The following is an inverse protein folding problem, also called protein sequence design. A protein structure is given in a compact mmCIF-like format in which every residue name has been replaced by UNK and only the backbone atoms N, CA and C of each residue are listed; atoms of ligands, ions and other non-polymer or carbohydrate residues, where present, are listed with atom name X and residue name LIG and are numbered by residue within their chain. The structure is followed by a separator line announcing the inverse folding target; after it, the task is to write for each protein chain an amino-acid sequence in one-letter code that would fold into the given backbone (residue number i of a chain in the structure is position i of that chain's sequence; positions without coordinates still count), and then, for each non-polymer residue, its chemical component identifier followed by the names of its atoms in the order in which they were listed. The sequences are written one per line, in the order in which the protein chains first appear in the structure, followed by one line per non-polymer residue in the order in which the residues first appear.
data_IF_065159743709
#
_entry.id   IF_065159743709
#
_cell.length_a   1.000
_cell.length_b   1.000
_cell.length_c   1.000
_cell.angle_alpha   90.00
_cell.angle_beta   90.00
_cell.angle_gamma   90.00
#
_symmetry.space_group_name_H-M   'P 1'
#
loop_
_entity.id
_entity.type
_entity.pdbx_description
1 polymer ?
#
# COMPACT_ATOMS: atom_id res chain seq x y z
N UNK A 1 -0.15 3.72 19.04
CA UNK A 1 -1.23 2.59 18.96
C UNK A 1 -2.00 2.37 17.48
N UNK A 2 -2.25 1.27 17.43
CA UNK A 2 -2.90 1.15 16.20
C UNK A 2 -4.47 1.17 16.39
N UNK A 3 -4.79 1.09 14.98
CA UNK A 3 -6.50 1.01 15.04
C UNK A 3 -7.47 -0.02 15.36
N UNK A 4 -8.34 0.05 15.85
CA UNK A 4 -9.45 -0.62 16.04
C UNK A 4 -10.55 -0.81 15.01
N UNK A 5 -11.21 -1.71 14.80
CA UNK A 5 -11.03 -3.23 15.51
C UNK A 5 -10.03 -3.78 14.84
N UNK A 6 -8.84 -3.79 13.79
CA UNK A 6 -8.03 -4.55 13.37
C UNK A 6 -6.78 -4.36 14.61
N UNK A 7 -7.02 -4.15 15.17
CA UNK A 7 -5.92 -4.40 16.82
C UNK A 7 -6.22 -5.55 17.66
N UNK A 8 -7.67 -6.49 17.18
CA UNK A 8 -8.61 -7.37 18.06
C UNK A 8 -6.88 -8.79 17.83
N UNK A 9 -6.96 -9.75 18.70
CA UNK A 9 -6.89 -10.58 18.46
C UNK A 9 -7.79 -11.99 17.81
N UNK A 10 -8.90 -11.46 17.82
CA UNK A 10 -9.99 -11.75 17.02
C UNK A 10 -10.46 -11.53 15.73
N UNK A 11 -10.11 -10.66 14.98
CA UNK A 11 -10.16 -9.97 13.88
C UNK A 11 -8.77 -10.73 12.94
N UNK A 12 -9.24 -10.66 11.30
CA UNK A 12 -7.23 -10.79 10.60
C UNK A 12 -7.25 -9.26 10.59
N UNK A 13 -6.43 -8.56 10.77
CA UNK A 13 -6.03 -6.99 10.54
C UNK A 13 -5.52 -7.16 9.01
N UNK A 14 -5.80 -6.90 8.10
CA UNK A 14 -5.15 -6.61 6.39
C UNK A 14 -4.65 -4.95 6.48
N UNK A 15 -3.80 -5.56 5.97
CA UNK A 15 -2.73 -4.03 5.42
C UNK A 15 -3.15 -3.63 3.92
N UNK A 16 -1.81 -3.10 3.70
CA UNK A 16 -2.37 -2.37 2.30
C UNK A 16 -0.73 -2.18 1.66
N UNK A 17 -0.77 -3.15 0.28
CA UNK A 17 0.08 -2.66 -0.55
C UNK A 17 0.24 -1.66 -1.89
N UNK A 18 1.06 -1.24 -2.29
CA UNK A 18 1.16 -0.69 -3.75
C UNK A 18 1.48 -1.78 -4.66
N UNK A 19 0.86 -2.12 -5.74
CA UNK A 19 1.05 -3.39 -7.05
C UNK A 19 1.76 -2.96 -8.47
N UNK A 20 2.12 -3.23 -8.84
CA UNK A 20 2.36 -3.02 -10.55
C UNK A 20 2.44 -4.18 -11.15
N UNK A 21 1.63 -4.18 -12.77
CA UNK A 21 1.47 -5.54 -13.07
C UNK A 21 2.52 -5.11 -14.25
N UNK A 22 2.91 -6.66 -15.01
CA UNK A 22 3.46 -6.64 -16.49
C UNK A 22 2.26 -6.37 -17.17
N UNK A 23 1.95 -6.58 -18.75
CA UNK A 23 1.06 -6.93 -19.43
C UNK A 23 0.55 -8.19 -19.28
N UNK A 24 0.75 -9.20 -18.99
CA UNK A 24 0.56 -10.35 -18.91
C UNK A 24 -0.67 -10.60 -17.26
N UNK A 25 -0.50 -9.76 -17.15
CA UNK A 25 -1.02 -9.65 -15.29
C UNK A 25 -0.61 -10.41 -14.53
N UNK A 26 0.91 -10.68 -14.15
CA UNK A 26 2.10 -11.09 -13.39
C UNK A 26 2.45 -9.68 -12.59
N UNK A 27 2.56 -9.90 -11.40
CA UNK A 27 3.24 -9.10 -10.24
C UNK A 27 4.43 -8.66 -11.16
N UNK A 28 5.23 -7.33 -11.40
CA UNK A 28 5.91 -6.60 -12.07
C UNK A 28 6.75 -6.32 -10.58
N UNK A 29 6.48 -5.87 -9.53
CA UNK A 29 6.58 -5.35 -8.15
C UNK A 29 5.71 -5.02 -7.25
N UNK A 30 5.95 -5.01 -6.04
CA UNK A 30 4.84 -4.73 -4.94
C UNK A 30 6.23 -3.97 -4.06
N UNK A 31 5.00 -3.37 -3.79
CA UNK A 31 5.57 -2.27 -1.71
C UNK A 31 4.63 -2.30 -1.14
N UNK A 32 4.95 -2.01 0.50
CA UNK A 32 4.10 -1.77 1.39
C UNK A 32 3.24 -0.01 0.70
N UNK A 33 2.13 -0.25 0.97
CA UNK A 33 1.56 1.32 0.70
C UNK A 33 1.97 2.11 1.21
N UNK A 34 2.60 3.24 0.86
CA UNK A 34 2.87 4.59 1.53
C UNK A 34 3.19 5.23 0.13
N UNK A 35 2.57 6.53 0.34
CA UNK A 35 2.69 7.70 -0.65
C UNK A 35 3.05 9.00 -0.89
N UNK A 36 4.00 9.45 -0.50
CA UNK A 36 4.02 11.40 -0.52
C UNK A 36 3.70 11.73 -2.04
N UNK A 37 3.10 13.28 -1.84
CA UNK A 37 2.31 13.62 -2.85
C UNK A 37 3.07 15.35 -2.99
N UNK A 38 4.37 15.70 -3.60
CA UNK A 38 4.69 17.05 -3.60
C UNK A 38 4.43 17.73 -4.91
N UNK A 39 3.28 19.21 -5.03
CA UNK A 39 3.04 19.72 -5.58
C UNK A 39 4.25 20.44 -6.64
N UNK A 40 4.36 19.79 -7.63
CA UNK A 40 5.34 20.38 -9.00
C UNK A 40 4.57 21.77 -9.44
N UNK A 41 3.65 21.45 -9.92
CA UNK A 41 2.94 22.94 -10.76
C UNK A 41 0.91 22.56 -10.33
N UNK A 42 0.58 23.49 -10.63
CA UNK A 42 -1.03 23.86 -10.22
C UNK A 42 -1.43 25.28 -10.64
N UNK A 43 -2.78 24.93 -11.39
CA UNK A 43 -2.87 26.17 -12.07
C UNK A 43 -3.56 26.98 -10.95
N UNK A 44 -3.29 28.12 -10.40
CA UNK A 44 -4.05 29.17 -9.39
C UNK A 44 -5.18 30.04 -9.50
N UNK A 45 -6.27 30.06 -9.40
CA UNK A 45 -7.29 30.58 -10.00
C UNK A 45 -7.41 32.17 -9.38
N UNK A 46 -6.99 32.58 -8.04
CA UNK A 46 -7.18 33.66 -7.48
C UNK A 46 -5.94 34.22 -8.53
N UNK A 47 -4.92 34.03 -8.82
CA UNK A 47 -3.92 34.80 -9.98
C UNK A 47 -4.30 34.28 -11.05
N UNK A 48 -4.88 33.90 -11.64
CA UNK A 48 -5.57 33.22 -12.86
C UNK A 48 -4.58 32.82 -13.83
N UNK A 49 -3.56 32.06 -12.78
CA UNK A 49 -1.98 31.60 -13.62
C UNK A 49 -1.59 30.59 -13.01
N UNK A 50 -0.66 29.95 -14.20
CA UNK A 50 0.31 28.82 -13.50
C UNK A 50 0.95 29.01 -12.62
N UNK A 51 1.23 28.08 -11.25
CA UNK A 51 2.33 28.19 -10.28
C UNK A 51 2.86 27.17 -10.62
N UNK A 52 4.57 27.34 -10.41
CA UNK A 52 5.40 26.36 -10.49
C UNK A 52 5.48 26.49 -8.65
N UNK A 53 5.87 25.42 -8.00
CA UNK A 53 6.27 25.56 -6.53
C UNK A 53 7.77 25.35 -6.47
N UNK A 54 8.63 25.93 -6.23
CA UNK A 54 10.10 25.92 -5.91
C UNK A 54 10.54 26.53 -4.45
N UNK A 55 10.60 25.58 -3.92
CA UNK A 55 10.64 24.33 -3.64
C UNK A 55 9.20 23.67 -3.85
N UNK A 56 9.34 22.42 -4.17
CA UNK A 56 8.05 21.48 -4.45
C UNK A 56 7.57 21.35 -2.99
N UNK A 57 6.34 21.49 -2.49
CA UNK A 57 5.62 21.47 -1.61
C UNK A 57 4.65 20.05 -1.43
N UNK A 58 4.64 19.38 -0.15
CA UNK A 58 3.76 18.51 0.25
C UNK A 58 4.42 17.37 1.43
N UNK A 59 4.47 16.08 1.02
CA UNK A 59 4.52 15.31 1.95
C UNK A 59 3.78 13.65 1.95
N UNK A 60 3.56 13.36 3.23
CA UNK A 60 2.99 12.03 3.48
C UNK A 60 1.61 12.19 3.42
N UNK A 61 1.05 11.27 2.24
CA UNK A 61 -0.66 11.66 1.81
C UNK A 61 -1.14 10.19 2.47
N UNK A 62 -0.78 9.12 1.98
CA UNK A 62 -2.05 8.12 2.42
C UNK A 62 -0.64 6.37 2.84
N UNK A 63 -0.77 5.85 3.36
CA UNK A 63 -0.33 4.61 4.11
C UNK A 63 -1.16 3.68 4.44
N UNK A 64 -0.82 2.59 4.40
CA UNK A 64 -0.90 0.97 5.09
C UNK A 64 -0.83 1.99 6.73
N UNK A 65 -1.59 0.76 7.75
CA UNK A 65 -1.79 0.62 8.98
C UNK A 65 -0.67 -0.12 9.51
N UNK A 66 0.13 0.31 10.79
CA UNK A 66 0.34 -1.30 11.42
C UNK A 66 1.27 -0.83 12.71
N UNK A 67 2.01 -1.87 13.35
CA UNK A 67 2.39 -1.54 14.62
C UNK A 67 1.92 -2.95 15.87
N UNK A 68 2.20 -2.53 17.33
CA UNK A 68 1.93 -3.35 18.42
C UNK A 68 0.56 -2.77 18.53
N UNK A 69 -0.65 -3.08 18.95
CA UNK A 69 -1.77 -2.71 19.76
C UNK A 69 -1.34 -2.74 21.64
N UNK A 70 -1.55 -1.40 21.56
CA UNK A 70 -1.64 -0.88 23.31
C UNK A 70 -2.60 -1.68 24.55
N UNK A 71 -3.44 -2.11 23.61
CA UNK A 71 -4.35 -3.04 24.36
C UNK A 71 -4.77 -4.54 24.86
N UNK A 72 -4.52 -4.86 22.96
CA UNK A 72 -4.07 -6.64 23.45
C UNK A 72 -2.61 -7.28 23.16
N UNK A 73 -2.66 -8.23 24.37
CA UNK A 73 -1.27 -9.04 24.52
C UNK A 73 -1.50 -10.10 23.23
N UNK A 74 0.17 -10.33 22.81
CA UNK A 74 0.14 -10.97 22.16
C UNK A 74 -0.16 -12.68 21.75
N UNK A 75 -1.23 -13.21 21.02
CA UNK A 75 -2.32 -14.29 20.81
C UNK A 75 -1.33 -15.14 20.74
N UNK A 76 -1.53 -16.61 20.91
CA UNK A 76 -0.70 -17.57 20.50
C UNK A 76 -0.61 -17.76 18.83
N UNK A 77 -1.01 -17.78 18.22
CA UNK A 77 -0.53 -17.73 16.57
C UNK A 77 0.40 -16.38 16.46
N UNK A 78 0.83 -15.81 17.18
CA UNK A 78 1.96 -14.80 16.56
C UNK A 78 3.11 -15.17 17.84
N UNK A 79 3.46 -16.37 18.23
CA UNK A 79 4.54 -16.51 19.12
C UNK A 79 5.37 -16.34 18.53
N UNK A 80 6.11 -16.73 17.36
CA UNK A 80 7.31 -16.16 16.72
C UNK A 80 7.78 -15.27 16.51
N UNK A 81 6.53 -14.04 16.63
CA UNK A 81 6.70 -13.11 16.63
C UNK A 81 7.43 -12.46 17.63
N UNK A 82 8.43 -11.10 17.49
CA UNK A 82 8.95 -10.52 18.39
C UNK A 82 7.68 -9.75 19.79
N UNK A 83 8.31 -9.24 20.55
CA UNK A 83 7.41 -8.49 21.42
C UNK A 83 6.56 -9.41 22.50
N UNK A 84 5.47 -8.23 22.65
CA UNK A 84 4.20 -8.90 23.96
C UNK A 84 3.33 -8.87 23.48
N UNK A 85 2.84 -7.91 22.49
CA UNK A 85 1.70 -7.26 22.16
C UNK A 85 1.02 -7.62 20.59
N UNK A 86 -0.04 -7.53 20.65
CA UNK A 86 -0.67 -8.18 19.45
C UNK A 86 -0.05 -7.03 17.97
N UNK A 87 0.15 -7.60 17.28
CA UNK A 87 0.86 -7.12 16.35
C UNK A 87 0.18 -7.20 15.35
N UNK A 88 0.07 -6.15 13.97
CA UNK A 88 -0.53 -5.62 13.21
C UNK A 88 0.27 -5.23 11.92
N UNK A 89 -0.04 -5.12 10.31
CA UNK A 89 -1.57 -6.12 10.56
C UNK A 89 -1.12 -7.67 10.17
N UNK A 90 -2.23 -8.45 9.88
CA UNK A 90 -1.44 -10.78 10.07
C UNK A 90 -1.34 -10.73 8.50
N UNK A 91 -2.02 -9.88 7.42
CA UNK A 91 -1.66 -10.33 5.51
C UNK A 91 -2.09 -8.43 4.92
N UNK A 92 -1.53 -8.33 4.18
CA UNK A 92 -1.92 -7.51 3.03
C UNK A 92 -2.67 -7.67 1.82
N UNK A 93 -3.10 -7.00 0.96
CA UNK A 93 -3.58 -6.84 -0.35
C UNK A 93 -3.90 -5.37 -1.25
N UNK A 94 -3.95 -4.90 -2.19
CA UNK A 94 -3.95 -4.19 -2.85
C UNK A 94 -4.82 -3.19 -2.00
N UNK A 95 -4.00 -1.56 -2.02
CA UNK A 95 -5.04 -0.84 -1.08
C UNK A 95 -4.60 0.67 -1.76
N UNK A 96 -3.13 0.60 -2.22
CA UNK A 96 -2.93 2.14 -2.74
C UNK A 96 -3.60 2.63 -3.73
N UNK A 97 -4.81 3.70 -3.56
CA UNK A 97 -5.87 4.16 -5.00
C UNK A 97 -5.26 4.36 -5.93
N UNK A 98 -3.53 4.68 -6.20
CA UNK A 98 -3.03 5.15 -7.61
C UNK A 98 -2.39 4.13 -8.36
N UNK A 99 -2.50 3.03 -7.44
CA UNK A 99 -2.86 1.46 -8.21
C UNK A 99 -4.28 0.69 -7.92
N UNK A 100 -5.23 1.20 -7.53
CA UNK A 100 -6.29 0.80 -6.78
C UNK A 100 -7.53 0.24 -7.77
N UNK A 101 -8.37 -0.73 -7.21
CA UNK A 101 -9.33 -0.94 -7.69
C UNK A 101 -10.41 -0.16 -8.70
N UNK A 102 -10.55 0.34 -10.05
CA UNK A 102 -11.48 0.79 -10.45
C UNK A 102 -13.28 0.14 -10.06
N UNK A 103 -13.72 0.85 -9.21
CA UNK A 103 -15.08 0.71 -8.83
C UNK A 103 -16.17 1.82 -9.59
N UNK A 104 -17.66 1.19 -9.62
CA UNK A 104 -18.62 2.08 -10.04
C UNK A 104 -19.46 2.61 -8.56
N UNK A 105 -19.46 4.01 -8.59
CA UNK A 105 -19.95 4.49 -7.65
C UNK A 105 -22.11 4.59 -8.08
N UNK A 106 -22.51 4.53 -7.93
CA UNK A 106 -24.03 4.33 -8.29
C UNK A 106 -24.81 5.36 -7.19
N UNK A 107 -25.06 6.48 -7.34
CA UNK A 107 -26.10 7.09 -6.11
C UNK A 107 -27.47 7.15 -7.27
N UNK A 108 -28.78 7.08 -6.22
CA UNK A 108 -30.11 7.55 -6.10
C UNK A 108 -30.58 8.41 -6.98
N UNK A 109 -30.99 8.78 -8.07
CA UNK A 109 -31.07 10.11 -8.87
C UNK A 109 -29.59 10.82 -9.88
N UNK A 110 -28.50 10.06 -9.80
CA UNK A 110 -27.00 10.53 -9.94
C UNK A 110 -26.83 10.12 -11.20
N UNK A 111 -26.54 10.77 -12.61
CA UNK A 111 -26.61 9.92 -13.84
C UNK A 111 -26.04 10.70 -14.98
N UNK A 112 -24.69 9.98 -15.56
CA UNK A 112 -24.66 8.45 -15.44
C UNK A 112 -24.08 7.89 -14.26
N UNK A 113 -23.61 6.47 -13.95
CA UNK A 113 -23.02 6.19 -12.47
C UNK A 113 -21.95 6.62 -13.29
N UNK A 114 -20.85 7.38 -12.09
CA UNK A 114 -19.33 7.03 -11.73
C UNK A 114 -18.65 6.32 -11.56
N UNK A 115 -17.24 6.39 -12.83
CA UNK A 115 -15.82 4.96 -12.50
C UNK A 115 -15.14 5.41 -12.39
N UNK A 116 -14.64 5.38 -11.54
CA UNK A 116 -13.33 5.85 -10.35
C UNK A 116 -11.99 4.94 -9.56
N UNK A 117 -11.46 4.85 -10.05
CA UNK A 117 -10.30 4.55 -8.79
C UNK A 117 -10.40 4.71 -7.57
N UNK A 118 -10.45 3.69 -6.51
CA UNK A 118 -10.34 3.50 -4.98
C UNK A 118 -9.15 2.50 -4.52
N UNK A 119 -9.29 3.01 -3.65
CA UNK A 119 -7.94 2.18 -2.68
C UNK A 119 -8.04 2.32 -1.10
N UNK A 120 -6.98 2.71 0.17
CA UNK A 120 -7.31 2.08 1.10
C UNK A 120 -7.49 0.77 1.80
N UNK A 121 -7.45 0.13 2.91
CA UNK A 121 -7.10 -0.57 3.53
C UNK A 121 -8.70 -1.72 3.05
N UNK A 122 -9.49 -0.44 3.00
CA UNK A 122 -11.03 -0.73 3.04
C UNK A 122 -11.34 -1.41 1.35
N UNK A 123 -10.21 -1.56 0.74
CA UNK A 123 -9.98 -1.91 -0.81
C UNK A 123 -9.37 -3.59 -0.21
N UNK A 124 -8.40 -3.41 0.41
CA UNK A 124 -7.62 -4.91 0.73
C UNK A 124 -8.71 -5.74 1.56
N UNK A 125 -9.25 -4.94 2.50
CA UNK A 125 -10.10 -6.67 3.36
C UNK A 125 -11.28 -7.07 2.62
N UNK A 126 -12.27 -6.65 1.79
CA UNK A 126 -12.98 -7.58 0.81
C UNK A 126 -12.41 -8.25 -0.09
N UNK A 127 -11.08 -7.83 -0.73
CA UNK A 127 -10.42 -8.75 -1.58
C UNK A 127 -9.74 -9.30 -0.82
N UNK A 128 -9.47 -9.83 0.46
CA UNK A 128 -8.88 -10.70 0.86
C UNK A 128 -9.95 -11.51 1.75
N UNK A 129 -11.37 -11.09 2.51
CA UNK A 129 -12.41 -11.82 2.75
C UNK A 129 -12.72 -12.48 1.09
N UNK A 130 -12.96 -11.96 0.03
CA UNK A 130 -13.61 -13.14 -0.71
C UNK A 130 -12.34 -14.02 -1.29
N UNK A 131 -11.30 -13.69 -1.19
CA UNK A 131 -9.90 -15.03 -1.23
C UNK A 131 -10.49 -16.14 -0.06
N UNK A 132 -10.52 -15.55 1.16
CA UNK A 132 -11.25 -16.55 2.39
C UNK A 132 -12.20 -17.10 1.88
N UNK A 133 -13.11 -16.79 1.29
CA UNK A 133 -14.26 -17.41 1.06
C UNK A 133 -13.88 -18.52 0.34
N UNK A 134 -13.10 -17.96 -0.52
CA UNK A 134 -12.46 -19.00 -1.51
C UNK A 134 -12.13 -20.60 -0.75
N UNK A 135 -11.49 -20.12 -0.13
CA UNK A 135 -10.58 -21.19 1.05
C UNK A 135 -11.28 -21.85 1.65
N UNK A 136 -12.57 -21.60 2.42
CA UNK A 136 -13.74 -22.30 2.83
C UNK A 136 -14.38 -23.17 1.97
N UNK A 137 -14.78 -22.36 0.31
CA UNK A 137 -14.76 -23.63 -0.52
C UNK A 137 -14.23 -24.88 -0.55
N UNK A 138 -12.51 -24.26 -1.10
CA UNK A 138 -11.73 -25.48 -1.02
C UNK A 138 -11.60 -26.35 0.40
N UNK A 139 -11.56 -25.92 1.38
CA UNK A 139 -12.01 -26.70 3.04
C UNK A 139 -13.30 -27.71 3.30
N UNK A 140 -14.06 -27.13 2.28
CA UNK A 140 -15.48 -27.53 2.68
C UNK A 140 -16.60 -27.55 3.48
N UNK A 141 -15.84 -26.81 4.86
CA UNK A 141 -16.07 -26.46 5.73
C UNK A 141 -15.55 -24.59 6.70
N UNK A 142 -16.45 -24.62 6.86
CA UNK A 142 -15.93 -23.06 7.58
C UNK A 142 -14.24 -22.88 8.42
N UNK A 143 -13.43 -22.37 8.30
CA UNK A 143 -12.85 -22.48 8.38
C UNK A 143 -12.07 -21.61 9.84
N UNK A 144 -13.17 -20.67 10.10
CA UNK A 144 -13.55 -19.40 10.90
C UNK A 144 -12.59 -18.15 10.59
N UNK A 145 -11.69 -17.94 11.56
CA UNK A 145 -10.27 -16.84 11.56
C UNK A 145 -9.58 -17.07 11.03
N UNK A 146 -9.24 -16.69 10.08
CA UNK A 146 -7.87 -16.73 9.09
C UNK A 146 -6.65 -15.92 9.73
N UNK A 147 -6.30 -15.80 10.44
CA UNK A 147 -5.11 -15.18 11.25
C UNK A 147 -4.35 -16.31 12.18
N UNK A 148 -5.37 -17.22 12.78
CA UNK A 148 -4.76 -18.07 13.30
C UNK A 148 -4.08 -19.60 12.29
N UNK A 149 -4.24 -19.40 10.76
CA UNK A 149 -3.45 -20.25 10.12
C UNK A 149 -2.58 -19.83 9.55
N UNK A 150 -2.28 -18.39 9.06
CA UNK A 150 -1.65 -17.42 8.61
C UNK A 150 -0.08 -17.65 8.82
N UNK A 151 0.16 -17.79 10.14
CA UNK A 151 1.69 -17.82 10.75
C UNK A 151 1.73 -19.33 10.54
N UNK A 152 1.39 -20.14 10.43
CA UNK A 152 1.52 -21.78 9.94
C UNK A 152 1.95 -22.21 8.91
N UNK A 153 1.30 -21.23 7.70
CA UNK A 153 1.44 -21.84 6.24
C UNK A 153 2.81 -21.72 5.61
N UNK A 154 2.88 -22.77 4.81
CA UNK A 154 4.19 -23.64 4.30
C UNK A 154 4.63 -22.14 3.42
N UNK A 155 5.97 -22.19 3.02
CA UNK A 155 6.17 -21.32 1.82
C UNK A 155 6.01 -21.04 0.70
N UNK A 156 5.90 -20.22 0.08
CA UNK A 156 5.18 -19.75 -1.64
C UNK A 156 3.40 -19.59 -1.22
N UNK A 157 2.73 -19.88 0.07
CA UNK A 157 1.36 -19.51 0.26
C UNK A 157 1.27 -18.22 0.10
N UNK A 158 2.15 -17.23 0.89
CA UNK A 158 2.42 -16.26 1.38
C UNK A 158 3.38 -15.71 0.30
N UNK A 159 3.48 -14.09 -0.22
CA UNK A 159 4.44 -14.05 -1.07
C UNK A 159 5.22 -12.73 0.16
N UNK A 160 6.03 -12.66 0.62
CA UNK A 160 6.69 -11.60 1.62
C UNK A 160 7.21 -10.57 0.36
N UNK A 161 6.41 -9.02 1.19
CA UNK A 161 7.06 -7.92 0.28
C UNK A 161 7.82 -7.69 0.99
N UNK A 162 8.86 -7.34 0.38
CA UNK A 162 10.49 -6.87 0.63
C UNK A 162 10.43 -5.26 0.59
N UNK A 163 11.11 -4.23 1.02
CA UNK A 163 11.43 -3.18 0.44
C UNK A 163 12.12 -2.84 -0.74
N UNK A 164 11.93 -2.18 -1.28
CA UNK A 164 11.76 -1.41 -2.60
C UNK A 164 13.42 -1.42 -3.25
N UNK A 165 14.06 -3.07 -3.75
CA UNK A 165 15.32 -2.95 -4.04
C UNK A 165 16.26 -2.12 -4.97
N UNK A 166 16.54 -1.24 -4.91
CA UNK A 166 17.09 -0.28 -5.74
C UNK A 166 17.69 -1.24 -6.98
N UNK A 167 18.17 -2.26 -7.01
CA UNK A 167 19.38 -3.19 -8.45
C UNK A 167 18.01 -3.54 -8.94
N UNK A 168 16.61 -3.77 -8.66
CA UNK A 168 15.44 -4.38 -9.48
C UNK A 168 14.59 -3.74 -9.86
N UNK A 169 14.41 -2.89 -8.89
CA UNK A 169 13.96 -1.30 -9.48
C UNK A 169 14.69 -0.11 -9.60
N UNK A 170 14.90 0.43 -10.35
CA UNK A 170 15.92 1.49 -11.06
C UNK A 170 15.41 2.70 -10.32
N UNK A 171 16.24 2.72 -8.94
CA UNK A 171 15.92 4.12 -8.52
C UNK A 171 16.92 5.30 -9.30
N UNK A 172 17.29 5.09 -10.33
CA UNK A 172 18.05 6.09 -11.25
C UNK A 172 16.72 6.24 -12.00
N UNK A 173 15.37 5.63 -12.21
CA UNK A 173 14.38 6.27 -13.02
C UNK A 173 13.46 7.09 -12.03
N UNK A 174 13.96 7.15 -11.29
CA UNK A 174 12.82 7.72 -10.39
C UNK A 174 13.18 9.71 -10.58
N UNK A 175 12.23 10.18 -10.44
CA UNK A 175 11.88 11.69 -11.17
C UNK A 175 13.26 12.44 -10.57
N UNK A 176 13.59 12.87 -11.16
CA UNK A 176 14.91 14.04 -10.58
C UNK A 176 14.23 15.30 -12.03
N UNK A 177 14.72 16.53 -11.16
CA UNK A 177 13.95 17.69 -12.51
C UNK A 177 15.18 18.91 -11.86
N UNK A 178 14.38 20.31 -12.63
CA UNK A 178 15.07 20.91 -12.83
C UNK A 178 13.79 22.50 -12.35
N UNK A 179 13.92 23.23 -11.87
CA UNK A 179 13.10 24.21 -11.84
C UNK A 179 13.46 25.76 -12.35
N UNK A 180 13.09 26.59 -13.16
CA UNK A 180 13.54 27.69 -13.64
C UNK A 180 12.23 28.64 -13.53
N UNK A 181 13.00 29.59 -12.57
CA UNK A 181 12.01 30.78 -12.12
C UNK A 181 12.57 32.08 -12.26
N UNK A 182 12.35 33.47 -11.87
CA UNK A 182 12.89 34.25 -12.05
C UNK A 182 14.07 34.79 -10.91
N UNK A 183 14.41 33.79 -9.62
CA UNK A 183 15.40 33.75 -8.97
C UNK A 183 16.84 32.25 -9.40
N UNK A 184 16.28 32.35 -10.52
CA UNK A 184 17.19 31.53 -11.03
C UNK A 184 16.63 29.79 -11.32
N UNK A 185 17.55 28.91 -11.58
CA UNK A 185 17.79 27.83 -11.88
C UNK A 185 18.06 26.76 -10.41
N UNK A 186 17.47 25.58 -9.74
CA UNK A 186 17.03 24.83 -9.32
C UNK A 186 17.11 23.77 -9.73
N UNK A 187 17.93 22.61 -9.10
CA UNK A 187 18.31 21.22 -9.36
C UNK A 187 17.82 20.71 -8.07
N UNK A 188 16.87 19.66 -8.79
CA UNK A 188 16.29 18.41 -7.58
C UNK A 188 16.53 17.22 -7.60
N UNK A 189 17.53 16.42 -6.74
CA UNK A 189 17.39 15.29 -7.00
C UNK A 189 16.29 14.27 -6.47
N UNK A 190 16.25 13.19 -7.03
CA UNK A 190 14.73 12.37 -6.59
C UNK A 190 14.17 12.32 -5.43
N UNK A 191 15.41 12.38 -4.40
CA UNK A 191 15.01 12.33 -2.97
C UNK A 191 14.56 13.94 -2.28
N UNK A 192 15.09 14.92 -2.95
CA UNK A 192 14.95 15.77 -2.34
C UNK A 192 13.40 16.32 -3.37
N UNK A 193 12.64 15.78 -4.18
CA UNK A 193 11.57 15.97 -4.83
C UNK A 193 10.42 15.05 -4.03
N UNK A 194 11.26 13.96 -3.10
CA UNK A 194 10.41 12.85 -3.15
C UNK A 194 9.88 13.24 -1.38
N UNK A 195 11.04 14.14 -0.71
CA UNK A 195 10.50 14.78 0.76
C UNK A 195 9.35 14.85 0.97
N UNK A 196 8.93 14.71 2.54
CA UNK A 196 9.98 14.58 3.52
C UNK A 196 9.93 12.60 3.47
N UNK A 197 11.34 11.77 3.43
CA UNK A 197 11.35 10.69 3.36
C UNK A 197 11.70 9.91 4.62
N UNK A 198 11.41 10.99 5.50
CA UNK A 198 12.15 9.95 6.67
C UNK A 198 13.41 9.21 6.82
N UNK A 199 13.02 8.04 7.31
CA UNK A 199 14.10 6.72 7.39
C UNK A 199 13.97 6.33 5.62
N UNK A 200 13.20 6.45 5.02
CA UNK A 200 12.94 5.50 3.90
C UNK A 200 13.01 6.16 2.36
N UNK A 201 14.74 5.74 1.86
CA UNK A 201 14.92 6.34 0.79
C UNK A 201 15.22 5.19 -0.66
N UNK A 202 14.48 4.24 0.02
CA UNK A 202 13.79 3.24 -0.92
C UNK A 202 12.60 3.21 -1.89
N UNK A 203 12.20 4.16 -2.75
CA UNK A 203 10.99 4.41 -3.36
C UNK A 203 11.12 4.44 -4.75
N UNK A 204 10.07 4.23 -5.42
CA UNK A 204 9.53 4.82 -6.50
C UNK A 204 8.58 5.92 -7.10
N UNK A 205 9.19 6.91 -7.79
CA UNK A 205 8.45 7.68 -8.22
C UNK A 205 8.07 8.27 -9.09
N UNK A 206 6.87 8.60 -9.43
CA UNK A 206 5.93 9.28 -10.85
C UNK A 206 5.68 10.51 -10.85
N UNK A 207 5.63 11.45 -11.92
CA UNK A 207 4.96 12.47 -12.52
C UNK A 207 3.59 12.17 -12.42
N UNK A 208 2.79 12.57 -11.57
CA UNK A 208 1.11 12.37 -11.47
C UNK A 208 0.41 13.83 -11.55
N UNK A 209 -0.37 13.24 -12.76
CA UNK A 209 -1.48 14.75 -13.28
C UNK A 209 -2.72 14.79 -12.40
N UNK A 210 -3.08 15.35 -11.72
CA UNK A 210 -4.40 15.61 -11.36
C UNK A 210 -5.61 16.75 -12.28
N UNK A 211 -5.93 16.28 -13.34
CA UNK A 211 -6.88 16.72 -14.28
C UNK A 211 -7.70 17.83 -13.32
N UNK A 212 -8.25 17.46 -12.67
CA UNK A 212 -9.50 18.38 -12.13
C UNK A 212 -8.79 19.67 -11.19
N UNK A 213 -7.89 19.30 -10.76
CA UNK A 213 -7.08 20.47 -9.99
C UNK A 213 -6.09 21.25 -11.24
N UNK A 214 -6.09 20.75 -12.30
CA UNK A 214 -4.97 21.16 -13.55
C UNK A 214 -3.73 20.98 -13.00
N UNK A 215 -2.66 20.36 -12.25
CA UNK A 215 -2.21 20.39 -11.30
C UNK A 215 -1.07 19.10 -12.11
N UNK A 216 0.07 18.54 -11.12
CA UNK A 216 0.79 17.78 -11.49
C UNK A 216 1.53 17.84 -9.97
N UNK A 217 2.02 16.44 -9.96
CA UNK A 217 2.60 16.24 -8.80
C UNK A 217 3.54 15.31 -8.55
N UNK A 218 4.57 15.32 -8.31
CA UNK A 218 5.81 13.74 -7.71
C UNK A 218 4.74 12.90 -6.65
N UNK A 219 4.41 11.74 -7.65
CA UNK A 219 3.97 11.29 -6.29
C UNK A 219 5.01 9.73 -6.37
N UNK A 220 5.33 9.35 -4.74
CA UNK A 220 6.10 8.32 -4.50
C UNK A 220 5.16 7.09 -4.08
N UNK A 221 6.30 5.71 -4.05
CA UNK A 221 5.36 4.21 -3.83
C UNK A 221 6.67 3.70 -2.52
N UNK A 222 5.89 3.20 -1.72
CA UNK A 222 6.87 2.87 -0.66
C UNK A 222 7.49 3.65 -0.04
N UNK A 223 7.12 5.06 0.54
CA UNK A 223 7.13 5.65 1.44
C UNK A 223 6.24 5.95 2.29
N UNK A 224 7.30 6.03 3.61
CA UNK A 224 5.48 6.25 4.87
C UNK A 224 6.47 6.67 5.76
N UNK A 225 5.62 7.06 6.82
CA UNK A 225 5.67 8.03 7.71
C UNK A 225 6.26 7.15 8.97
N UNK A 226 7.20 6.52 9.16
CA UNK A 226 8.02 5.45 10.22
C UNK A 226 7.07 4.18 10.40
N UNK A 227 6.20 3.53 9.06
CA UNK A 227 6.59 1.70 8.78
C UNK A 227 7.27 1.77 7.68
N UNK A 228 7.92 0.58 7.80
CA UNK A 228 8.96 -0.17 6.63
C UNK A 228 9.05 -1.54 6.71
N UNK A 229 8.56 -1.98 5.33
CA UNK A 229 8.53 -3.39 4.99
C UNK A 229 10.13 -3.75 5.34
N UNK A 230 9.96 -4.87 5.91
CA UNK A 230 11.11 -5.88 6.26
C UNK A 230 10.74 -7.58 6.22
N UNK A 231 12.48 -7.89 5.77
CA UNK A 231 12.37 -9.80 5.39
C UNK A 231 11.50 -10.65 6.41
N UNK A 232 10.25 -11.28 6.07
CA UNK A 232 9.53 -11.91 6.98
C UNK A 232 8.19 -11.34 7.79
N UNK A 233 7.83 -10.93 8.88
CA UNK A 233 6.42 -10.47 9.34
C UNK A 233 7.35 -9.03 9.47
N UNK A 234 6.23 -8.20 9.03
CA UNK A 234 6.15 -6.36 9.46
C UNK A 234 4.90 -5.96 9.76
N UNK A 235 5.48 -4.32 10.09
CA UNK A 235 4.33 -3.76 10.60
C UNK A 235 3.59 -2.61 9.66
N UNK A 236 3.98 -2.93 7.92
CA UNK A 236 3.00 -2.12 7.09
C UNK A 236 2.26 -3.76 6.36
N UNK A 237 3.13 -4.30 6.38
CA UNK A 237 2.32 -5.63 5.36
C UNK A 237 1.95 -6.81 5.99
N UNK A 238 2.03 -7.39 7.51
CA UNK A 238 2.28 -8.72 8.07
C UNK A 238 3.11 -9.42 7.13
N UNK A 239 2.70 -10.67 7.24
CA UNK A 239 3.23 -11.95 6.55
C UNK A 239 3.43 -11.74 4.82
N UNK A 240 3.18 -10.50 3.97
CA UNK A 240 3.15 -10.67 2.56
C UNK A 240 1.59 -10.42 2.40
N UNK A 241 1.63 -10.90 0.84
CA UNK A 241 0.65 -11.19 -0.26
C UNK A 241 0.32 -12.34 -0.16
N UNK A 242 -0.75 -13.10 -0.41
CA UNK A 242 -1.09 -14.15 -0.62
C UNK A 242 -0.69 -15.03 -2.08
N UNK A 243 -0.18 -15.55 -2.28
CA UNK A 243 -0.01 -16.18 -3.41
C UNK A 243 -1.59 -16.94 -3.74
N UNK A 244 -2.59 -16.27 -4.42
CA UNK A 244 -4.28 -16.67 -4.27
C UNK A 244 -4.53 -18.37 -4.71
N UNK A 245 -3.59 -18.85 -5.55
CA UNK A 245 -4.18 -20.68 -5.62
C UNK A 245 -3.19 -20.69 -4.51
N UNK A 246 -1.94 -21.21 -4.25
CA UNK A 246 -1.43 -21.69 -3.41
C UNK A 246 -1.84 -21.42 -2.22
N UNK A 247 -2.59 -20.35 -1.68
CA UNK A 247 -3.21 -20.21 -0.72
C UNK A 247 -4.22 -20.91 -0.03
N UNK A 248 -5.06 -20.79 -1.20
CA UNK A 248 -6.67 -21.53 -1.14
C UNK A 248 -6.46 -23.39 -1.52
N UNK A 249 -5.11 -23.54 -1.85
CA UNK A 249 -5.39 -24.66 -1.93
C UNK A 249 -4.58 -25.62 -0.94
N UNK A 250 -3.78 -24.65 -0.09
CA UNK A 250 -3.32 -25.20 1.45
C UNK A 250 -5.11 -25.90 1.93
N UNK A 251 -5.89 -25.63 2.02
CA UNK A 251 -7.24 -26.01 2.84
C UNK A 251 -8.18 -27.06 1.94
N UNK A 252 -7.27 -27.57 0.85
CA UNK A 252 -8.24 -28.62 0.23
C UNK A 252 -7.95 -29.99 0.46
N UNK A 253 -8.54 -30.75 1.41
CA UNK A 253 -8.13 -32.43 1.43
C UNK A 253 -7.77 -33.26 0.44
N UNK A 254 -8.01 -32.86 -0.32
CA UNK A 254 -7.88 -33.98 -1.58
C UNK A 254 -6.33 -33.45 -2.19
N UNK A 255 -5.58 -32.27 -1.55
CA UNK A 255 -4.42 -32.25 -2.00
C UNK A 255 -3.18 -32.77 -0.85
#
# INVERSE_FOLDING_TARGET
SVSAPADSPYATAVGGVTLALKRDNSIKWQTGWGNNRNLLYEYDPFYGSDVVFDPPNGGFLFGSGGGPSAVYSKPHFQHKLPGTQRLVPDISWLADPYTGGVIAISEPFVYPTEFTTYGGTSLACPMFSALWAIANQEAGAPLGQAARHLYSMPAGTITDVLPINPSIVHSSTNVTGTITDLFGTTFYSADQLAAPLENNTNFLSALWDIPLDNATVLLTFGTDTGLMTTPGWDDVTGLGTPNGKAFADYFNPAK
#
